data_IF_425651997736
#
_entry.id   IF_425651997736
#
_cell.length_a   1.000
_cell.length_b   1.000
_cell.length_c   1.000
_cell.angle_alpha   90.00
_cell.angle_beta   90.00
_cell.angle_gamma   90.00
#
_symmetry.space_group_name_H-M   'P 1'
#
loop_
_entity.id
_entity.type
_entity.pdbx_description
1 polymer ?
#
# COMPACT_ATOMS: atom_id res chain seq x y z
N UNK A 1 0.87 14.07 10.96
CA UNK A 1 0.96 14.68 9.87
C UNK A 1 -1.00 15.01 9.45
N UNK A 2 -0.83 15.55 8.41
CA UNK A 2 -1.76 15.88 7.54
C UNK A 2 -2.24 15.28 6.61
N UNK A 3 -3.46 14.62 5.89
CA UNK A 3 -3.76 13.98 4.97
C UNK A 3 -3.27 14.71 3.57
N UNK A 4 -3.13 15.67 3.35
CA UNK A 4 -2.58 16.56 2.03
C UNK A 4 -0.97 16.69 1.94
N UNK A 5 -0.42 17.22 3.27
CA UNK A 5 1.38 17.22 3.41
C UNK A 5 1.77 16.12 3.17
N UNK A 6 1.12 14.47 3.39
CA UNK A 6 1.33 13.15 3.21
C UNK A 6 1.42 13.10 1.61
N UNK A 7 0.72 13.51 1.10
CA UNK A 7 -0.04 13.03 -0.32
C UNK A 7 1.32 14.14 -1.15
N UNK A 8 0.95 15.49 -0.64
CA UNK A 8 2.42 16.28 -1.00
C UNK A 8 3.65 15.79 -1.51
N UNK A 9 3.83 14.99 -0.36
CA UNK A 9 5.30 14.66 -0.11
C UNK A 9 5.82 12.98 -0.63
N UNK A 10 4.58 12.34 -0.80
CA UNK A 10 4.26 11.01 -1.88
C UNK A 10 4.50 11.91 -3.38
N UNK A 11 3.78 12.88 -3.92
CA UNK A 11 4.18 13.52 -5.09
C UNK A 11 5.65 13.77 -5.74
N UNK A 12 6.32 14.80 -4.43
CA UNK A 12 7.78 14.87 -4.33
C UNK A 12 8.89 14.04 -4.64
N UNK A 13 8.16 12.84 -3.90
CA UNK A 13 9.62 11.43 -3.44
C UNK A 13 9.92 11.55 -5.45
N UNK A 14 11.29 11.28 -5.49
CA UNK A 14 12.01 11.13 -6.83
C UNK A 14 12.45 9.72 -6.85
N UNK A 15 12.69 8.62 -5.94
CA UNK A 15 13.15 7.62 -6.06
C UNK A 15 12.19 6.85 -5.13
N UNK A 16 12.23 5.28 -4.99
CA UNK A 16 10.97 4.45 -3.95
C UNK A 16 12.12 4.67 -2.67
N UNK A 17 13.13 5.29 -1.99
CA UNK A 17 13.36 5.85 -0.74
C UNK A 17 12.58 6.56 -0.37
N UNK A 18 12.22 7.44 -0.82
CA UNK A 18 11.80 9.17 -0.63
C UNK A 18 10.59 8.15 -1.11
N UNK A 19 10.04 7.63 -1.77
CA UNK A 19 8.21 7.70 -1.54
C UNK A 19 7.96 6.54 -0.24
N UNK A 20 9.08 5.68 0.18
CA UNK A 20 8.65 4.69 1.16
C UNK A 20 9.15 5.60 2.88
N UNK A 21 9.78 6.63 2.56
CA UNK A 21 10.11 7.61 3.75
C UNK A 21 9.03 7.98 3.69
N UNK A 22 8.00 8.91 2.89
CA UNK A 22 7.11 10.17 2.93
C UNK A 22 5.66 8.69 3.40
N UNK A 23 6.18 7.31 2.99
CA UNK A 23 4.94 6.86 3.61
C UNK A 23 5.25 6.14 4.94
N UNK A 24 6.17 6.85 5.68
CA UNK A 24 6.54 5.93 6.84
C UNK A 24 5.82 6.57 7.93
N UNK A 25 5.11 6.05 9.31
CA UNK A 25 4.27 6.14 9.99
C UNK A 25 2.65 5.98 9.84
N UNK A 26 2.63 6.26 8.24
CA UNK A 26 1.40 6.63 7.72
C UNK A 26 0.59 5.21 8.78
N UNK A 27 1.01 3.98 8.81
CA UNK A 27 0.14 2.73 9.20
C UNK A 27 -0.26 3.16 10.93
N UNK A 28 0.79 3.41 11.49
CA UNK A 28 0.68 4.15 13.14
C UNK A 28 -0.69 5.59 13.12
N UNK A 29 -0.32 6.12 11.95
CA UNK A 29 -1.74 7.49 11.88
C UNK A 29 -2.72 6.49 11.67
N UNK A 30 -3.23 6.07 10.50
CA UNK A 30 -4.02 5.63 10.36
C UNK A 30 -5.24 4.50 10.83
N UNK A 31 -4.16 3.70 12.25
CA UNK A 31 -4.81 2.87 12.77
C UNK A 31 -4.81 3.97 13.97
N UNK A 32 -4.21 5.13 14.39
CA UNK A 32 -4.53 5.36 15.76
C UNK A 32 -5.90 6.34 15.19
N UNK A 33 -6.25 6.72 13.79
CA UNK A 33 -7.46 7.35 13.39
C UNK A 33 -8.03 6.66 13.05
N UNK A 34 -8.14 5.04 12.63
CA UNK A 34 -9.23 4.19 12.49
C UNK A 34 -8.77 2.66 12.66
N UNK A 35 -9.08 2.34 14.48
CA UNK A 35 -8.36 1.16 14.99
C UNK A 35 -8.78 -0.05 14.34
N UNK A 36 -10.11 -0.52 13.94
CA UNK A 36 -10.24 -1.50 12.40
C UNK A 36 -9.24 -1.78 11.35
N UNK A 37 -8.04 -0.76 10.86
CA UNK A 37 -7.30 -0.98 10.20
C UNK A 37 -6.06 -1.67 10.84
N UNK A 38 -6.17 -1.95 11.93
CA UNK A 38 -5.11 -3.06 12.75
C UNK A 38 -5.62 -4.25 12.78
N UNK A 39 -6.44 -4.78 11.94
CA UNK A 39 -7.22 -5.84 11.51
C UNK A 39 -7.04 -6.31 10.35
N UNK A 40 -6.47 -5.01 9.51
CA UNK A 40 -6.21 -5.11 8.12
C UNK A 40 -4.48 -5.92 7.93
N UNK A 41 -4.58 -6.85 7.99
CA UNK A 41 -3.44 -7.44 7.92
C UNK A 41 -2.56 -7.82 6.67
N UNK A 42 -3.46 -7.95 5.65
CA UNK A 42 -2.68 -7.93 4.16
C UNK A 42 -2.65 -6.12 3.89
N UNK A 43 -3.41 -5.33 4.25
CA UNK A 43 -3.08 -3.84 3.92
C UNK A 43 -2.01 -3.82 4.41
N UNK A 44 -1.60 -4.02 5.56
CA UNK A 44 -0.56 -3.59 6.50
C UNK A 44 0.64 -4.36 5.10
N UNK A 45 0.80 -5.40 5.26
CA UNK A 45 1.85 -6.08 4.54
C UNK A 45 2.23 -5.45 3.88
N UNK A 46 1.09 -5.02 2.61
CA UNK A 46 1.29 -4.21 1.30
C UNK A 46 1.95 -2.78 1.47
N UNK A 47 1.61 -2.61 2.40
CA UNK A 47 2.03 -1.24 2.52
C UNK A 47 3.78 -1.15 3.20
N UNK A 48 4.20 -1.85 3.95
CA UNK A 48 5.12 -2.32 4.36
C UNK A 48 5.96 -3.02 3.65
N UNK A 49 6.01 -3.96 2.19
CA UNK A 49 6.36 -4.34 0.90
C UNK A 49 6.32 -2.89 0.00
N UNK A 50 5.72 -1.97 0.11
CA UNK A 50 6.03 -0.99 -1.08
C UNK A 50 4.98 -1.34 -1.98
N UNK A 51 3.85 -2.40 -1.70
CA UNK A 51 2.92 -3.15 -3.13
C UNK A 51 1.76 -2.02 -2.62
N UNK A 52 2.13 -1.09 -3.17
CA UNK A 52 0.74 0.01 -3.12
C UNK A 52 -0.32 -0.24 -3.81
N UNK A 53 -0.20 -0.90 -5.10
CA UNK A 53 -1.42 -0.92 -5.64
C UNK A 53 -1.72 -1.90 -5.51
N UNK A 54 -1.56 -3.22 -4.84
CA UNK A 54 -1.95 -3.97 -3.99
C UNK A 54 -2.48 -3.35 -2.73
N UNK A 55 -2.21 -2.51 -2.29
CA UNK A 55 -2.76 -1.92 -0.75
C UNK A 55 -3.99 -1.39 -1.29
N UNK A 56 -4.00 -0.46 -2.23
CA UNK A 56 -5.52 -0.17 -2.76
C UNK A 56 -6.36 -0.87 -2.67
N UNK A 57 -6.10 -2.30 -3.22
CA UNK A 57 -6.96 -3.03 -3.42
C UNK A 57 -7.26 -4.01 -2.36
N UNK A 58 -6.35 -4.13 -1.04
CA UNK A 58 -7.00 -4.98 0.20
C UNK A 58 -7.40 -4.15 0.72
N UNK A 59 -7.35 -2.48 0.49
CA UNK A 59 -8.23 -1.61 1.31
C UNK A 59 -9.48 -1.73 0.70
N UNK A 60 -10.03 -2.02 -0.20
CA UNK A 60 -11.30 -2.03 -0.86
C UNK A 60 -11.66 -3.17 -0.14
N UNK A 61 -11.56 -3.91 -0.43
CA UNK A 61 -11.94 -5.67 0.10
C UNK A 61 -12.63 -5.83 1.32
N UNK A 62 -11.40 -4.98 2.44
CA UNK A 62 -11.68 -4.96 3.31
C UNK A 62 -12.65 -3.41 3.97
N UNK A 63 -13.02 -2.64 3.51
CA UNK A 63 -14.10 -2.00 3.66
C UNK A 63 -15.53 -2.44 2.43
N UNK A 64 -15.54 -3.44 1.88
CA UNK A 64 -16.67 -4.29 1.59
C UNK A 64 -16.65 -5.34 2.28
N UNK A 65 -15.83 -5.83 2.89
CA UNK A 65 -15.99 -6.73 3.87
C UNK A 65 -16.87 -6.30 5.16
N UNK A 66 -16.53 -5.14 5.71
CA UNK A 66 -16.45 -4.90 7.11
C UNK A 66 -17.63 -3.67 6.90
N UNK A 67 -18.21 -2.92 5.77
CA UNK A 67 -19.22 -1.84 5.45
C UNK A 67 -18.69 -0.57 5.64
N UNK A 68 -17.17 -0.18 6.21
CA UNK A 68 -16.45 1.03 6.80
C UNK A 68 -16.06 1.37 5.62
N UNK A 69 -16.02 3.00 5.54
CA UNK A 69 -14.97 3.68 4.76
C UNK A 69 -13.81 4.37 5.15
N UNK A 70 -12.81 4.62 4.19
CA UNK A 70 -11.19 5.28 4.81
C UNK A 70 -10.92 5.57 4.12
N UNK A 71 -11.58 7.19 3.71
CA UNK A 71 -11.32 7.78 2.88
C UNK A 71 -10.18 8.79 2.12
N UNK A 72 -9.60 9.29 3.71
CA UNK A 72 -8.59 9.76 4.15
C UNK A 72 -7.21 8.49 3.84
N UNK A 73 -7.15 7.54 4.60
CA UNK A 73 -6.09 6.55 3.86
C UNK A 73 -6.10 5.87 2.65
N UNK A 74 -7.32 6.07 2.08
CA UNK A 74 -7.71 5.39 0.31
C UNK A 74 -7.18 6.47 -0.67
N UNK A 75 -6.69 8.02 0.02
CA UNK A 75 -6.15 8.84 -0.73
C UNK A 75 -4.68 9.45 -0.71
N UNK A 76 -4.12 8.36 0.41
CA UNK A 76 -2.78 8.29 0.86
C UNK A 76 -2.37 7.14 0.08
N UNK A 77 -2.86 6.37 0.05
CA UNK A 77 -2.64 5.11 -0.77
C UNK A 77 -2.61 4.78 -1.93
N UNK A 78 -3.20 5.62 -2.73
CA UNK A 78 -3.55 5.58 -4.12
C UNK A 78 -2.76 6.61 -4.58
N UNK A 79 -2.39 7.67 -3.90
CA UNK A 79 -1.39 8.52 -4.31
C UNK A 79 0.27 7.97 -4.23
N UNK A 80 0.40 6.91 -3.30
CA UNK A 80 1.35 6.19 -3.35
C UNK A 80 1.75 5.19 -4.38
N UNK A 81 0.24 4.81 -4.79
CA UNK A 81 0.48 3.79 -5.93
C UNK A 81 0.62 4.36 -7.40
N UNK A 82 -0.16 5.84 -7.37
CA UNK A 82 0.10 6.28 -8.42
C UNK A 82 1.62 6.98 -8.71
N UNK A 83 1.88 7.67 -7.76
CA UNK A 83 3.47 7.69 -7.62
C UNK A 83 4.78 6.78 -8.32
N UNK A 84 4.50 5.23 -7.39
CA UNK A 84 5.33 4.19 -7.12
C UNK A 84 5.52 3.67 -9.10
N UNK A 85 4.06 3.66 -9.72
CA UNK A 85 3.77 3.51 -10.85
C UNK A 85 4.50 4.65 -12.00
N UNK A 86 4.71 5.95 -11.93
CA UNK A 86 5.06 7.07 -12.28
C UNK A 86 7.06 6.89 -11.78
N UNK A 87 7.25 6.53 -10.73
CA UNK A 87 8.73 6.37 -10.61
C UNK A 87 9.29 4.94 -11.58
N UNK A 88 8.20 3.91 -12.04
CA UNK A 88 9.16 3.16 -12.86
C UNK A 88 8.23 1.62 -12.69
N UNK A 89 7.59 1.74 -11.23
CA UNK A 89 6.31 0.50 -11.28
C UNK A 89 5.88 0.05 -12.84
N UNK A 90 6.10 -0.86 -13.46
CA UNK A 90 5.33 -1.51 -14.17
C UNK A 90 4.32 -2.00 -13.73
N UNK A 91 2.71 -2.22 -13.96
CA UNK A 91 1.54 -2.80 -13.18
C UNK A 91 1.56 -4.28 -13.24
N UNK A 92 3.12 -4.78 -13.53
CA UNK A 92 3.31 -6.70 -14.25
C UNK A 92 4.47 -7.01 -13.08
N UNK A 93 4.08 -7.68 -12.19
CA UNK A 93 5.35 -8.74 -11.38
C UNK A 93 5.82 -8.38 -10.14
N UNK A 94 5.83 -7.12 -9.56
CA UNK A 94 6.31 -6.55 -7.89
C UNK A 94 5.52 -7.74 -7.12
N UNK A 95 6.25 -8.13 -5.80
CA UNK A 95 5.91 -9.59 -5.28
C UNK A 95 4.15 -9.03 -4.64
N UNK A 96 3.81 -10.45 -4.91
CA UNK A 96 2.24 -10.03 -4.46
C UNK A 96 2.38 -10.04 -2.23
N UNK A 97 2.26 -8.94 -1.86
CA UNK A 97 1.79 -8.84 -0.73
C UNK A 97 1.01 -10.15 0.06
N UNK A 98 0.32 -10.52 -0.16
CA UNK A 98 -0.25 -12.22 -0.50
C UNK A 98 0.51 -13.44 -1.07
N UNK A 99 1.83 -13.52 -0.79
CA UNK A 99 1.98 -15.16 -0.72
C UNK A 99 3.52 -15.74 -0.54
N UNK A 100 3.50 -16.68 0.44
CA UNK A 100 4.16 -17.40 0.53
C UNK A 100 5.06 -18.01 -0.45
N UNK A 101 6.87 -18.84 -0.76
CA UNK A 101 7.12 -19.35 -1.85
C UNK A 101 6.58 -19.46 -2.95
N UNK A 102 6.39 -19.13 -3.88
CA UNK A 102 6.21 -20.25 -5.14
C UNK A 102 7.25 -21.48 -5.22
N UNK A 103 5.99 -22.48 -4.91
CA UNK A 103 6.73 -23.52 -5.22
C UNK A 103 7.22 -23.63 -7.39
N UNK A 104 8.47 -23.35 -7.31
CA UNK A 104 9.10 -23.76 -8.75
C UNK A 104 8.42 -25.17 -9.08
N UNK A 105 7.69 -24.74 -10.10
CA UNK A 105 7.15 -25.91 -11.30
C UNK A 105 8.56 -26.40 -11.89
N UNK A 106 8.87 -27.00 -10.93
CA UNK A 106 9.99 -28.21 -11.79
C UNK A 106 8.88 -28.95 -12.67
N UNK A 107 9.29 -28.85 -14.03
CA UNK A 107 9.03 -29.73 -15.16
C UNK A 107 10.16 -30.08 -15.44
N UNK A 108 11.06 -30.96 -14.64
CA UNK A 108 11.85 -32.02 -15.42
C UNK A 108 10.83 -32.67 -16.24
N UNK A 109 11.25 -32.95 -17.50
CA UNK A 109 11.36 -34.18 -18.76
C UNK A 109 12.11 -33.67 -19.86
#
# INVERSE_FOLDING_TARGET
MNTDQRIDGIQQAQNYDDLHTAMDGFLDEAQARYPALEQAGELKACIGGSAFAQAVVALKQYQAATGETYPRAQRVIKAAAVKHAALGGAPGGGPTCASSPQPESGTGA
#
